data_IF_666690457067
#
_entry.id   IF_666690457067
#
_cell.length_a   1.000
_cell.length_b   1.000
_cell.length_c   1.000
_cell.angle_alpha   90.00
_cell.angle_beta   90.00
_cell.angle_gamma   90.00
#
_symmetry.space_group_name_H-M   'P 1'
#
loop_
_entity.id
_entity.type
_entity.pdbx_description
1 polymer ?
#
# COMPACT_ATOMS: atom_id res chain seq x y z
N UNK A 1 9.04 10.52 14.10
CA UNK A 1 8.00 10.96 14.95
C UNK A 1 7.40 9.89 15.52
N UNK A 2 6.09 10.01 16.18
CA UNK A 2 4.96 8.86 16.00
C UNK A 2 4.17 9.27 15.55
N UNK A 3 4.19 7.77 14.00
CA UNK A 3 3.50 8.34 13.53
C UNK A 3 1.80 7.62 13.12
N UNK A 4 0.74 8.35 13.26
CA UNK A 4 -0.53 7.75 13.41
C UNK A 4 -0.64 7.04 12.08
N UNK A 5 -1.65 6.10 12.53
CA UNK A 5 -1.92 4.40 11.23
C UNK A 5 -3.68 4.49 11.61
N UNK A 6 -4.40 4.69 10.58
CA UNK A 6 -5.45 4.55 10.52
C UNK A 6 -6.09 3.53 9.20
N UNK A 7 -6.54 3.14 9.81
CA UNK A 7 -7.39 1.95 8.38
C UNK A 7 -9.23 2.43 8.32
N UNK A 8 -9.42 2.00 7.18
CA UNK A 8 -10.79 2.22 6.96
C UNK A 8 -11.09 2.15 5.76
N UNK A 9 -12.89 2.27 5.46
CA UNK A 9 -13.28 1.54 4.45
C UNK A 9 -13.62 2.60 3.20
N UNK A 10 -12.97 4.13 3.48
CA UNK A 10 -13.04 4.61 2.71
C UNK A 10 -12.18 4.96 1.40
N UNK A 11 -12.55 5.08 0.33
CA UNK A 11 -11.54 5.74 -0.55
C UNK A 11 -11.57 7.30 -0.69
N UNK A 12 -10.41 7.96 -1.39
CA UNK A 12 -10.54 9.37 -1.60
C UNK A 12 -11.22 9.59 -2.76
N UNK A 13 -12.68 9.40 -2.92
CA UNK A 13 -13.33 10.29 -3.99
C UNK A 13 -14.55 10.67 -3.22
N UNK A 14 -15.38 11.50 -3.95
CA UNK A 14 -16.55 12.28 -3.42
C UNK A 14 -17.70 11.24 -3.02
N UNK A 15 -18.14 10.53 -3.92
CA UNK A 15 -19.00 9.63 -2.99
C UNK A 15 -19.19 8.97 -1.74
N UNK A 16 -17.43 8.81 -1.32
CA UNK A 16 -17.29 8.15 0.00
C UNK A 16 -17.20 9.47 1.08
N UNK A 17 -16.92 10.48 0.87
CA UNK A 17 -16.50 11.30 1.58
C UNK A 17 -18.03 12.22 2.13
N UNK A 18 -18.59 12.60 0.73
CA UNK A 18 -19.96 13.10 1.14
C UNK A 18 -20.93 12.09 1.49
N UNK A 19 -21.43 11.39 0.42
CA UNK A 19 -22.22 10.04 0.09
C UNK A 19 -22.47 9.15 0.63
N UNK A 20 -21.53 8.32 1.45
CA UNK A 20 -21.60 7.43 2.02
C UNK A 20 -21.30 7.25 3.99
N UNK A 21 -21.88 6.23 4.45
CA UNK A 21 -21.89 5.79 5.62
C UNK A 21 -20.44 5.32 5.97
N UNK A 22 -18.86 5.78 6.02
CA UNK A 22 -17.76 5.24 6.55
C UNK A 22 -16.86 5.20 7.74
N UNK A 23 -16.03 4.81 7.77
CA UNK A 23 -15.36 4.14 8.92
C UNK A 23 -13.72 4.43 8.73
N UNK A 24 -13.23 5.24 9.46
CA UNK A 24 -11.33 5.43 10.00
C UNK A 24 -11.62 5.14 11.24
N UNK A 25 -10.33 3.70 11.64
CA UNK A 25 -10.38 3.56 13.02
C UNK A 25 -9.12 3.66 13.18
N UNK A 26 -8.28 4.72 14.55
CA UNK A 26 -7.32 4.48 15.04
C UNK A 26 -6.15 3.32 15.42
N UNK A 27 -5.33 2.25 14.52
CA UNK A 27 -4.62 1.54 15.09
C UNK A 27 -3.69 2.20 16.47
N UNK A 28 -3.80 1.92 17.71
CA UNK A 28 -3.02 2.44 18.64
C UNK A 28 -2.18 1.59 19.51
N UNK A 29 -1.98 0.10 19.07
CA UNK A 29 -1.59 -0.81 19.31
C UNK A 29 0.19 -0.62 18.58
N UNK A 30 1.29 -0.69 18.97
CA UNK A 30 2.47 -0.51 18.36
C UNK A 30 3.22 -1.18 17.52
N UNK A 31 2.54 -2.59 17.59
CA UNK A 31 3.04 -3.68 17.38
C UNK A 31 2.09 -4.09 16.07
N UNK A 32 1.45 -3.53 16.37
CA UNK A 32 0.10 -3.68 14.46
C UNK A 32 0.28 -2.53 14.19
N UNK A 33 0.55 -0.94 14.20
CA UNK A 33 1.62 -0.45 13.38
C UNK A 33 2.55 -0.47 12.72
N UNK A 34 3.76 -1.18 13.45
CA UNK A 34 4.83 -1.63 12.81
C UNK A 34 4.69 -2.74 11.66
N UNK A 35 3.57 -3.76 12.36
CA UNK A 35 2.69 -4.75 11.53
C UNK A 35 2.29 -3.87 9.58
N UNK A 36 1.26 -3.14 9.99
CA UNK A 36 0.89 -2.40 8.99
C UNK A 36 1.99 -1.55 8.49
N UNK A 37 2.98 -1.04 8.58
CA UNK A 37 3.96 -0.11 7.82
C UNK A 37 4.92 -1.14 7.31
N UNK A 38 5.13 -2.24 7.76
CA UNK A 38 5.87 -3.77 6.98
C UNK A 38 5.37 -4.16 6.06
N UNK A 39 3.75 -4.02 6.04
CA UNK A 39 3.19 -4.26 4.66
C UNK A 39 2.80 -3.65 3.53
N UNK A 40 2.88 -2.08 4.27
CA UNK A 40 2.87 -0.71 2.77
C UNK A 40 4.10 -1.00 2.37
N UNK A 41 5.50 -1.06 3.19
CA UNK A 41 6.72 -1.13 2.87
C UNK A 41 7.01 -2.47 1.70
N UNK A 42 6.60 -3.83 2.45
CA UNK A 42 6.45 -4.81 0.85
C UNK A 42 5.15 -4.34 -0.35
N UNK A 43 4.21 -3.81 -0.13
CA UNK A 43 3.34 -2.99 -1.73
C UNK A 43 4.64 -2.25 -2.23
N UNK A 44 5.23 -1.35 -1.60
CA UNK A 44 6.13 -0.48 -2.21
C UNK A 44 7.43 -0.72 -2.94
N UNK A 45 7.46 -1.93 -2.26
CA UNK A 45 8.36 -2.60 -2.70
C UNK A 45 8.66 -3.50 -3.91
N UNK A 46 7.32 -4.25 -4.25
CA UNK A 46 6.89 -4.83 -5.40
C UNK A 46 7.63 -4.57 -6.72
N UNK A 47 8.18 -5.28 -7.08
CA UNK A 47 9.11 -4.59 -8.38
C UNK A 47 8.22 -5.96 -10.02
N UNK A 48 7.43 -6.86 -9.64
CA UNK A 48 7.03 -7.91 -10.31
C UNK A 48 5.73 -7.49 -10.71
N UNK A 49 4.91 -7.20 -10.19
CA UNK A 49 3.35 -6.68 -10.53
C UNK A 49 3.01 -5.11 -10.42
N UNK A 50 3.92 -4.19 -10.02
CA UNK A 50 3.72 -2.97 -9.28
C UNK A 50 3.94 -2.06 -10.86
N UNK A 51 2.61 -1.42 -11.63
CA UNK A 51 2.76 -0.14 -12.40
C UNK A 51 3.04 1.02 -11.25
N UNK A 52 3.84 2.35 -12.25
CA UNK A 52 3.97 3.38 -11.81
C UNK A 52 2.75 4.41 -12.77
N UNK A 53 2.06 5.02 -12.41
CA UNK A 53 1.39 5.94 -12.83
C UNK A 53 1.99 7.27 -13.07
N UNK A 54 2.19 7.80 -14.20
CA UNK A 54 3.36 8.73 -14.66
C UNK A 54 2.57 10.13 -14.78
N UNK A 55 3.16 10.82 -15.15
CA UNK A 55 2.33 12.70 -15.25
C UNK A 55 1.08 12.76 -16.10
N UNK A 56 1.03 12.17 -17.27
CA UNK A 56 -0.03 11.77 -18.70
C UNK A 56 -0.92 11.01 -18.16
N UNK A 57 -0.88 10.46 -17.04
CA UNK A 57 -2.12 9.27 -15.91
C UNK A 57 -1.80 8.08 -16.74
N UNK A 58 -0.39 7.83 -18.02
CA UNK A 58 -0.71 6.38 -18.78
C UNK A 58 0.58 5.48 -17.55
N UNK A 59 0.67 3.91 -17.47
CA UNK A 59 1.06 3.20 -16.33
C UNK A 59 2.37 2.33 -17.04
N UNK A 60 3.78 2.26 -16.26
CA UNK A 60 4.43 1.59 -17.06
C UNK A 60 4.64 0.58 -15.59
N UNK A 61 4.79 -0.61 -16.55
CA UNK A 61 4.99 -1.56 -15.79
C UNK A 61 6.82 -1.66 -14.81
N UNK A 62 6.98 -1.78 -13.60
CA UNK A 62 7.75 -1.57 -13.14
C UNK A 62 8.75 -2.88 -13.34
N UNK A 63 9.99 -2.87 -13.56
CA UNK A 63 10.70 -4.09 -14.16
C UNK A 63 11.79 -4.03 -13.02
N UNK A 64 12.67 -5.30 -12.59
CA UNK A 64 13.34 -5.00 -11.75
C UNK A 64 15.07 -4.70 -12.51
N UNK A 65 15.64 -3.98 -12.01
CA UNK A 65 17.27 -3.41 -12.39
C UNK A 65 18.16 -3.99 -12.16
N UNK A 66 19.23 -4.57 -12.88
CA UNK A 66 20.62 -5.24 -12.66
C UNK A 66 20.30 -6.59 -11.87
N UNK A 67 21.26 -6.23 -10.45
CA UNK A 67 21.06 -7.51 -9.76
C UNK A 67 19.69 -7.32 -8.40
N UNK A 68 18.98 -6.17 -8.77
CA UNK A 68 17.86 -6.45 -7.56
C UNK A 68 17.23 -7.33 -7.85
N UNK A 69 16.77 -7.79 -6.17
CA UNK A 69 15.91 -9.25 -6.05
C UNK A 69 14.36 -8.74 -6.36
N UNK A 70 14.05 -9.89 -6.97
CA UNK A 70 12.45 -10.10 -7.52
C UNK A 70 11.70 -10.08 -6.07
N UNK A 71 10.69 -8.80 -5.91
CA UNK A 71 9.42 -8.83 -4.98
C UNK A 71 8.41 -9.01 -5.86
N UNK A 72 7.32 -10.42 -5.42
CA UNK A 72 6.21 -10.00 -5.35
C UNK A 72 5.40 -10.06 -3.91
N UNK A 73 5.25 -8.72 -3.59
CA UNK A 73 4.61 -8.20 -2.50
C UNK A 73 3.22 -9.70 -1.68
N UNK A 74 2.03 -10.51 -2.94
CA UNK A 74 1.58 -11.22 -2.35
C UNK A 74 2.01 -12.55 -1.99
N UNK A 75 3.35 -12.78 -2.93
CA UNK A 75 4.10 -13.86 -2.92
C UNK A 75 5.03 -13.82 -1.33
N UNK A 76 5.35 -12.81 -0.99
CA UNK A 76 5.90 -12.20 0.13
C UNK A 76 4.86 -12.88 1.27
N UNK A 77 3.76 -12.22 1.28
CA UNK A 77 2.30 -12.30 1.82
C UNK A 77 2.16 -13.86 2.36
N UNK A 78 1.89 -14.57 0.91
CA UNK A 78 1.61 -16.13 1.04
C UNK A 78 2.65 -17.45 1.41
N UNK A 79 4.14 -16.45 1.64
CA UNK A 79 5.19 -17.68 1.83
C UNK A 79 5.50 -18.22 0.56
N UNK A 80 5.36 -17.38 -0.71
CA UNK A 80 6.26 -18.37 -1.82
C UNK A 80 7.37 -17.46 -2.24
#
# INVERSE_FOLDING_TARGET
GDPEVLIGSADLMPRNLDRRVEVLAPVKDRALRDRLAAILDTYLADNLKSREMLTDGSYVRVVPSGDEPEISSQGVFLGQ
#
